data_IF_305818967413
#
_entry.id   IF_305818967413
#
_cell.length_a   1.000
_cell.length_b   1.000
_cell.length_c   1.000
_cell.angle_alpha   90.00
_cell.angle_beta   90.00
_cell.angle_gamma   90.00
#
_symmetry.space_group_name_H-M   'P 1'
#
loop_
_entity.id
_entity.type
_entity.pdbx_description
1 polymer ?
#
# COMPACT_ATOMS: atom_id res chain seq x y z
N UNK A 1 -17.02 -15.58 20.14
CA UNK A 1 -15.16 -15.49 20.08
C UNK A 1 -15.12 -16.13 17.99
N UNK A 2 -16.15 -17.15 17.38
CA UNK A 2 -16.17 -17.20 16.14
C UNK A 2 -16.68 -16.17 14.94
N UNK A 3 -17.50 -15.47 15.87
CA UNK A 3 -17.98 -14.20 14.79
C UNK A 3 -16.56 -13.80 14.34
N UNK A 4 -16.27 -13.47 15.83
CA UNK A 4 -15.38 -11.98 15.16
C UNK A 4 -14.40 -12.44 14.59
N UNK A 5 -13.75 -13.80 14.10
CA UNK A 5 -12.48 -14.34 13.41
C UNK A 5 -13.36 -13.69 12.05
N UNK A 6 -13.80 -13.77 11.84
CA UNK A 6 -14.73 -13.76 9.91
C UNK A 6 -14.44 -12.58 9.60
N UNK A 7 -14.51 -11.61 10.40
CA UNK A 7 -14.32 -9.74 9.78
C UNK A 7 -12.58 -9.86 9.19
N UNK A 8 -12.10 -10.28 9.65
CA UNK A 8 -10.19 -10.15 8.92
C UNK A 8 -10.43 -10.91 7.58
N UNK A 9 -10.98 -11.41 7.01
CA UNK A 9 -11.08 -12.49 5.99
C UNK A 9 -10.76 -11.69 4.80
N UNK A 10 -11.76 -10.87 4.69
CA UNK A 10 -11.48 -10.15 3.15
C UNK A 10 -9.78 -9.09 3.38
N UNK A 11 -9.50 -8.90 4.46
CA UNK A 11 -8.38 -8.22 4.72
C UNK A 11 -6.64 -8.97 4.24
N UNK A 12 -7.00 -10.49 4.66
CA UNK A 12 -6.30 -11.60 4.52
C UNK A 12 -6.37 -11.91 2.69
N UNK A 13 -7.84 -11.56 2.28
CA UNK A 13 -7.66 -12.21 0.96
C UNK A 13 -7.13 -11.19 -0.07
N UNK A 14 -6.67 -9.43 0.31
CA UNK A 14 -6.60 -9.03 -0.18
C UNK A 14 -4.62 -8.48 -0.43
N UNK A 15 -4.25 -9.34 1.61
CA UNK A 15 -2.88 -9.41 1.33
C UNK A 15 -2.72 -10.52 0.10
N UNK A 16 -3.44 -11.48 0.15
CA UNK A 16 -2.79 -12.87 -0.65
C UNK A 16 -3.02 -12.70 -2.07
N UNK A 17 -3.78 -11.33 -2.23
CA UNK A 17 -3.82 -10.62 -3.67
C UNK A 17 -2.80 -10.26 -4.33
N UNK A 18 -2.42 -9.17 -3.05
CA UNK A 18 -1.29 -8.54 -3.15
C UNK A 18 -0.03 -9.29 -3.50
N UNK A 19 0.13 -10.50 -2.48
CA UNK A 19 1.53 -10.84 -2.32
C UNK A 19 1.52 -12.35 -3.28
N UNK A 20 1.00 -12.91 -3.64
CA UNK A 20 0.62 -14.17 -4.32
C UNK A 20 1.26 -13.88 -6.25
N UNK A 21 0.39 -12.83 -6.22
CA UNK A 21 1.58 -12.69 -8.04
C UNK A 21 2.35 -11.87 -7.91
N UNK A 22 2.70 -11.12 -6.99
CA UNK A 22 3.94 -10.33 -6.63
C UNK A 22 5.25 -11.57 -6.84
N UNK A 23 4.91 -12.72 -5.75
CA UNK A 23 5.91 -13.34 -5.60
C UNK A 23 5.70 -14.65 -6.91
N UNK A 24 4.88 -14.57 -7.68
CA UNK A 24 4.71 -15.55 -8.94
C UNK A 24 5.08 -14.78 -9.88
N UNK A 25 5.34 -13.64 -10.06
CA UNK A 25 5.79 -12.62 -11.08
C UNK A 25 7.75 -12.60 -10.99
N UNK A 26 8.16 -12.78 -12.01
CA UNK A 26 9.76 -13.34 -12.13
C UNK A 26 10.33 -11.46 -11.64
N UNK A 27 11.53 -11.85 -10.65
CA UNK A 27 11.97 -10.47 -10.36
C UNK A 27 12.72 -9.65 -12.12
N UNK A 28 12.24 -8.49 -12.11
CA UNK A 28 12.72 -8.15 -13.42
C UNK A 28 13.54 -6.96 -13.35
N UNK A 29 15.12 -7.60 -13.98
CA UNK A 29 16.44 -7.14 -13.73
C UNK A 29 16.42 -5.53 -15.21
N UNK A 30 16.01 -4.03 -14.80
CA UNK A 30 15.95 -3.56 -15.72
C UNK A 30 17.21 -2.99 -17.14
N UNK A 31 18.09 -3.70 -16.27
CA UNK A 31 19.53 -3.69 -17.26
C UNK A 31 19.51 -5.09 -18.42
N UNK A 32 18.43 -5.89 -18.40
CA UNK A 32 18.48 -7.32 -19.04
C UNK A 32 17.96 -7.03 -20.58
N UNK A 33 17.87 -8.34 -21.32
CA UNK A 33 17.86 -7.91 -22.86
C UNK A 33 16.08 -8.05 -22.62
N UNK A 34 15.44 -7.32 -23.88
CA UNK A 34 14.54 -7.20 -24.50
C UNK A 34 13.09 -7.96 -24.36
N UNK A 35 13.23 -9.42 -23.75
CA UNK A 35 12.10 -10.44 -23.47
C UNK A 35 11.55 -10.36 -22.27
N UNK A 36 11.97 -9.80 -21.18
CA UNK A 36 11.51 -8.83 -20.05
C UNK A 36 10.57 -7.77 -20.24
N UNK A 37 11.08 -6.65 -21.32
CA UNK A 37 10.58 -5.30 -21.91
C UNK A 37 9.17 -5.53 -21.85
N UNK A 38 8.58 -6.58 -22.24
CA UNK A 38 7.00 -7.04 -22.79
C UNK A 38 6.09 -6.87 -21.32
N UNK A 39 6.20 -7.63 -20.11
CA UNK A 39 6.17 -7.44 -19.31
C UNK A 39 5.53 -6.18 -18.09
N UNK A 40 6.89 -5.53 -18.24
CA UNK A 40 7.40 -4.63 -18.10
C UNK A 40 6.30 -3.51 -18.53
N UNK A 41 6.71 -3.33 -19.54
CA UNK A 41 6.07 -2.46 -20.71
C UNK A 41 5.05 -2.35 -20.25
N UNK A 42 4.23 -3.45 -19.97
CA UNK A 42 2.49 -3.99 -20.04
C UNK A 42 2.01 -2.91 -18.77
N UNK A 43 3.03 -3.73 -18.01
CA UNK A 43 2.27 -3.82 -16.65
C UNK A 43 3.16 -2.45 -15.89
N UNK A 44 4.24 -1.96 -15.55
CA UNK A 44 4.73 -0.82 -15.17
C UNK A 44 3.93 0.71 -15.42
N UNK A 45 4.02 1.07 -14.52
CA UNK A 45 3.37 2.46 -14.14
C UNK A 45 4.59 3.57 -14.81
N UNK A 46 4.11 4.34 -15.53
CA UNK A 46 5.00 5.46 -16.54
C UNK A 46 4.27 6.74 -16.03
N UNK A 47 4.59 7.44 -14.89
CA UNK A 47 4.34 8.76 -14.65
C UNK A 47 4.54 9.73 -15.80
N UNK A 48 5.76 9.69 -16.38
CA UNK A 48 6.44 10.34 -17.94
C UNK A 48 4.80 10.46 -18.68
N UNK A 49 4.27 9.35 -18.38
CA UNK A 49 3.52 9.16 -19.97
C UNK A 49 2.33 10.16 -19.27
N UNK A 50 1.85 10.49 -18.23
CA UNK A 50 0.80 10.75 -17.80
C UNK A 50 -0.42 9.46 -17.62
N UNK A 51 -1.52 9.81 -17.89
CA UNK A 51 -3.10 9.34 -18.84
C UNK A 51 -2.58 7.73 -19.58
N UNK A 52 -1.72 8.54 -20.78
CA UNK A 52 -1.55 7.71 -21.57
C UNK A 52 -0.52 6.25 -21.58
N UNK A 53 -1.07 5.57 -20.42
CA UNK A 53 -0.75 3.84 -20.68
C UNK A 53 -2.07 2.84 -19.88
N UNK A 54 -1.57 1.60 -20.16
CA UNK A 54 -2.28 0.84 -20.02
C UNK A 54 -2.70 0.59 -18.46
N UNK A 55 -4.37 0.46 -18.74
CA UNK A 55 -5.24 0.58 -17.88
C UNK A 55 -4.89 -0.77 -16.47
N UNK A 56 -4.31 -1.63 -16.87
CA UNK A 56 -3.86 -2.74 -16.05
C UNK A 56 -2.54 -2.25 -15.18
N UNK A 57 -1.98 -1.18 -15.26
CA UNK A 57 -0.45 -0.35 -14.94
C UNK A 57 -0.86 -0.37 -13.33
N UNK A 58 -2.34 0.68 -13.55
CA UNK A 58 -3.07 0.81 -12.52
C UNK A 58 -2.89 0.01 -11.22
N UNK A 59 -2.94 -1.05 -11.43
CA UNK A 59 -2.73 -1.89 -9.96
C UNK A 59 -1.63 -2.85 -10.65
N UNK A 60 -1.13 -3.68 -11.59
CA UNK A 60 -0.12 -4.64 -11.76
C UNK A 60 1.61 -3.82 -11.58
N UNK A 61 1.82 -3.15 -11.28
CA UNK A 61 2.47 -2.34 -11.17
C UNK A 61 3.31 -2.49 -10.19
N UNK A 62 2.50 -3.06 -8.71
CA UNK A 62 2.46 -3.74 -7.77
C UNK A 62 2.95 -5.00 -7.46
N UNK A 63 2.98 -5.33 -8.43
CA UNK A 63 3.42 -6.76 -8.44
C UNK A 63 4.69 -6.95 -9.17
N UNK A 64 5.20 -6.00 -9.86
CA UNK A 64 6.32 -6.02 -10.60
C UNK A 64 7.41 -5.72 -9.34
N UNK A 65 8.80 -6.25 -9.22
CA UNK A 65 10.04 -6.20 -8.64
C UNK A 65 11.05 -5.57 -8.96
N UNK A 66 12.44 -5.03 -8.82
CA UNK A 66 13.33 -4.91 -9.64
C UNK A 66 14.70 -5.46 -8.59
N UNK A 67 14.42 -5.99 -7.92
CA UNK A 67 15.43 -7.38 -7.05
C UNK A 67 14.73 -8.11 -6.32
N UNK A 68 15.50 -9.07 -5.92
CA UNK A 68 14.97 -10.10 -4.65
C UNK A 68 15.05 -9.91 -4.04
N UNK A 69 15.87 -8.66 -2.79
CA UNK A 69 15.73 -8.11 -1.54
C UNK A 69 14.43 -7.33 -1.70
N UNK A 70 14.06 -6.73 -2.69
CA UNK A 70 12.76 -5.59 -3.25
C UNK A 70 11.79 -6.00 -3.09
N UNK A 71 11.50 -7.54 -3.77
CA UNK A 71 10.48 -7.88 -3.47
C UNK A 71 10.32 -8.82 -1.72
N UNK A 72 11.22 -9.57 -1.67
CA UNK A 72 11.17 -9.83 0.24
C UNK A 72 11.09 -9.20 1.19
N UNK A 73 11.11 -7.98 0.95
CA UNK A 73 10.72 -7.19 1.75
C UNK A 73 9.23 -6.42 1.86
N UNK A 74 8.94 -6.49 0.45
CA UNK A 74 7.40 -6.29 0.45
C UNK A 74 6.86 -7.22 0.43
N UNK A 75 7.13 -8.57 0.31
CA UNK A 75 6.22 -9.53 1.18
C UNK A 75 6.09 -9.71 2.37
N UNK A 76 7.76 -9.68 3.43
CA UNK A 76 7.92 -9.40 4.96
C UNK A 76 6.69 -8.34 5.49
N UNK A 77 6.70 -7.16 4.09
CA UNK A 77 5.59 -5.46 4.84
C UNK A 77 3.87 -6.46 4.67
N UNK A 78 3.46 -7.09 3.82
CA UNK A 78 2.19 -7.91 3.36
C UNK A 78 1.98 -9.00 4.42
N UNK A 79 2.88 -9.45 4.75
CA UNK A 79 3.08 -10.40 6.21
C UNK A 79 2.50 -9.81 7.34
N UNK A 80 3.16 -8.53 7.46
CA UNK A 80 3.25 -7.92 8.51
C UNK A 80 2.21 -7.26 8.76
N UNK A 81 1.10 -6.41 7.43
CA UNK A 81 0.27 -5.92 7.78
C UNK A 81 -1.35 -7.01 7.90
N UNK A 82 -0.98 -8.39 7.11
CA UNK A 82 -1.63 -9.11 7.39
C UNK A 82 -1.74 -9.75 8.81
N UNK A 83 -1.20 -10.05 9.17
CA UNK A 83 -0.55 -10.54 10.99
C UNK A 83 -1.32 -9.12 11.97
N UNK A 84 -1.26 -7.89 11.58
CA UNK A 84 -1.92 -6.81 11.98
C UNK A 84 -3.15 -6.68 11.82
N UNK A 85 -3.82 -6.89 10.91
CA UNK A 85 -5.15 -7.01 10.13
C UNK A 85 -6.07 -7.94 10.91
N UNK A 86 -5.65 -8.83 10.84
CA UNK A 86 -5.81 -10.44 11.68
C UNK A 86 -6.11 -9.99 13.06
N UNK A 87 -4.99 -9.20 13.71
CA UNK A 87 -5.17 -9.27 15.21
C UNK A 87 -5.94 -8.11 15.71
N UNK A 88 -5.99 -6.76 14.45
CA UNK A 88 -6.96 -5.94 15.32
C UNK A 88 -8.29 -6.34 14.73
N UNK A 89 -8.99 -7.67 13.69
CA UNK A 89 -9.67 -7.48 13.29
C UNK A 89 -10.29 -7.11 12.48
N UNK A 90 -9.57 -6.57 11.44
CA UNK A 90 -9.01 -5.54 10.08
C UNK A 90 -10.88 -6.00 9.34
N UNK A 91 -11.79 -4.51 9.58
CA UNK A 91 -13.14 -4.69 8.84
C UNK A 91 -12.57 -5.04 7.42
N UNK A 92 -14.38 -5.17 7.00
CA UNK A 92 -14.80 -4.94 5.50
C UNK A 92 -14.40 -3.43 4.79
N UNK A 93 -14.93 -2.48 5.56
CA UNK A 93 -14.61 -1.42 5.10
C UNK A 93 -12.89 -0.93 5.23
N UNK A 94 -12.22 -1.18 6.03
CA UNK A 94 -10.93 -0.74 5.93
C UNK A 94 -10.23 -1.91 4.98
N UNK A 95 -10.80 -2.98 4.56
CA UNK A 95 -10.17 -3.57 2.97
C UNK A 95 -10.61 -3.17 1.91
N UNK A 96 -11.93 -2.12 1.99
CA UNK A 96 -12.64 -1.65 0.60
C UNK A 96 -11.51 -0.58 0.80
N UNK A 97 -10.85 0.60 1.55
CA UNK A 97 -10.77 1.33 1.61
C UNK A 97 -9.01 1.51 1.49
N UNK A 98 -8.52 0.46 1.63
CA UNK A 98 -7.33 -0.15 1.27
C UNK A 98 -7.44 -0.35 -0.65
N UNK A 99 -8.06 -1.42 -0.96
CA UNK A 99 -8.21 -1.68 -2.27
C UNK A 99 -8.36 -0.61 -2.76
N UNK A 100 -9.21 0.32 -2.92
CA UNK A 100 -9.25 1.88 -3.49
C UNK A 100 -8.15 2.73 -3.35
N UNK A 101 -7.87 2.80 -2.19
CA UNK A 101 -6.47 3.27 -2.58
C UNK A 101 -5.04 3.13 -2.97
N UNK A 102 -5.14 1.57 -3.31
CA UNK A 102 -4.43 0.89 -4.10
C UNK A 102 -3.63 1.94 -5.56
N UNK A 103 -5.18 1.97 -6.94
CA UNK A 103 -4.75 2.74 -7.65
C UNK A 103 -4.31 3.98 -7.49
N UNK A 104 -5.31 4.39 -6.09
CA UNK A 104 -4.53 5.94 -5.99
C UNK A 104 -3.67 6.00 -5.72
N UNK A 105 -2.79 4.91 -5.04
CA UNK A 105 -1.31 5.32 -4.93
C UNK A 105 -0.30 5.86 -6.19
N UNK A 106 -1.22 4.65 -6.64
CA UNK A 106 -0.21 4.72 -8.83
C UNK A 106 -0.85 6.27 -9.55
N UNK A 107 -2.29 7.05 -8.99
CA UNK A 107 -1.98 8.01 -9.50
C UNK A 107 -1.88 9.48 -9.05
N UNK A 108 -1.59 8.63 -7.84
CA UNK A 108 -0.31 9.91 -6.78
C UNK A 108 1.15 9.95 -7.55
N UNK A 109 1.07 9.26 -8.00
CA UNK A 109 2.57 9.23 -8.57
C UNK A 109 2.60 9.97 -10.24
N UNK A 110 1.92 10.24 -10.41
CA UNK A 110 1.65 10.98 -11.58
C UNK A 110 1.90 12.71 -11.35
N UNK A 111 2.39 13.01 -10.10
CA UNK A 111 2.56 14.20 -9.42
C UNK A 111 4.39 13.92 -9.81
N UNK A 112 4.87 13.11 -9.89
CA UNK A 112 6.06 13.19 -10.52
C UNK A 112 6.67 12.68 -12.05
N UNK A 113 6.38 13.76 -12.84
CA UNK A 113 6.84 12.68 -14.54
C UNK A 113 8.09 12.91 -15.03
N UNK A 114 8.99 12.98 -13.81
CA UNK A 114 10.19 12.75 -13.95
C UNK A 114 11.02 11.24 -13.47
N UNK A 115 10.07 10.56 -13.21
CA UNK A 115 10.22 9.12 -12.88
C UNK A 115 9.59 8.13 -14.71
N UNK A 116 10.20 7.55 -14.98
CA UNK A 116 9.91 7.39 -16.81
C UNK A 116 9.36 6.01 -16.48
N UNK A 117 9.71 4.96 -14.99
CA UNK A 117 9.18 3.53 -14.70
C UNK A 117 9.24 3.66 -13.11
N UNK A 118 8.02 3.41 -13.02
CA UNK A 118 7.69 2.90 -11.14
C UNK A 118 7.04 1.12 -11.48
N UNK A 119 7.59 0.90 -10.27
CA UNK A 119 7.24 -0.65 -9.95
C UNK A 119 7.55 -0.71 -8.56
N UNK A 120 6.54 -2.06 -7.91
CA UNK A 120 7.00 -2.02 -6.67
C UNK A 120 5.47 -1.95 -5.90
N UNK A 121 5.28 -2.90 -5.01
CA UNK A 121 4.24 -2.65 -4.00
C UNK A 121 4.30 -1.96 -2.59
N UNK A 122 5.44 -1.10 -2.61
CA UNK A 122 5.37 -0.27 -0.98
C UNK A 122 4.75 0.79 -0.53
N UNK A 123 4.31 1.30 -1.90
CA UNK A 123 3.68 2.69 -1.44
C UNK A 123 2.31 1.99 -1.35
N UNK A 124 1.50 0.83 -1.91
CA UNK A 124 0.76 0.08 -1.68
C UNK A 124 0.81 -0.18 -0.15
N UNK A 125 1.63 -0.38 0.31
CA UNK A 125 1.49 -1.25 1.94
C UNK A 125 1.69 -0.39 2.51
N UNK A 126 1.60 0.98 2.32
CA UNK A 126 1.77 2.23 3.53
C UNK A 126 0.46 3.06 3.05
N UNK A 127 -0.11 2.76 2.21
CA UNK A 127 -1.43 3.33 2.17
C UNK A 127 -2.63 2.19 3.03
N UNK A 128 -1.67 0.61 3.22
CA UNK A 128 -2.50 -0.22 3.93
C UNK A 128 -2.59 -0.17 5.57
N UNK A 129 -0.75 0.52 6.03
CA UNK A 129 -0.42 0.51 7.05
C UNK A 129 -1.66 2.10 7.88
N UNK A 130 -1.74 3.33 6.95
CA UNK A 130 -2.26 4.25 7.30
C UNK A 130 -3.66 3.32 7.40
N UNK A 131 -4.50 3.02 6.57
CA UNK A 131 -5.91 2.11 6.75
C UNK A 131 -5.90 1.62 8.12
N UNK A 132 -4.98 1.11 8.55
CA UNK A 132 -5.01 0.00 9.84
C UNK A 132 -4.51 1.21 10.95
N UNK A 133 -4.09 2.16 10.84
CA UNK A 133 -3.57 2.91 12.24
C UNK A 133 -5.24 3.79 12.46
N UNK A 134 -5.87 4.28 11.27
CA UNK A 134 -7.14 5.17 10.96
C UNK A 134 -8.50 4.51 11.90
N UNK A 135 -8.58 2.86 11.16
CA UNK A 135 -9.32 1.81 11.88
C UNK A 135 -8.93 2.09 13.48
N UNK A 136 -7.93 1.71 14.29
CA UNK A 136 -8.25 2.03 15.78
C UNK A 136 -7.96 3.22 16.11
N UNK A 137 -7.91 4.37 15.32
CA UNK A 137 -8.29 5.48 15.87
C UNK A 137 -9.81 5.76 15.88
N UNK A 138 -9.99 5.53 15.00
CA UNK A 138 -11.94 6.73 14.69
C UNK A 138 -13.11 5.23 15.34
N UNK A 139 -12.50 3.88 15.30
CA UNK A 139 -13.25 2.95 15.84
C UNK A 139 -12.53 1.76 16.55
N UNK A 140 -11.90 2.48 17.75
CA UNK A 140 -11.25 1.60 18.66
C UNK A 140 -12.19 0.15 19.60
N UNK A 141 -11.71 -0.72 19.53
CA UNK A 141 -12.57 -1.69 20.46
C UNK A 141 -12.38 -1.73 21.96
N UNK A 142 -10.93 -1.15 22.15
CA UNK A 142 -10.33 -0.65 23.39
C UNK A 142 -9.65 0.47 23.18
N UNK A 143 -9.16 1.06 24.66
CA UNK A 143 -8.62 2.07 24.93
C UNK A 143 -7.13 1.91 23.75
N UNK A 144 -6.72 1.09 24.17
CA UNK A 144 -5.31 0.57 23.87
C UNK A 144 -4.67 0.56 22.53
N UNK A 145 -6.31 0.55 21.74
CA UNK A 145 -5.96 0.09 20.12
C UNK A 145 -6.05 1.45 20.02
N UNK A 146 -7.00 2.45 20.56
CA UNK A 146 -6.55 3.60 19.97
C UNK A 146 -5.38 4.33 20.36
N UNK A 147 -4.45 4.04 21.04
CA UNK A 147 -3.01 4.35 21.65
C UNK A 147 -2.04 4.00 20.56
N UNK A 148 -1.96 2.43 19.91
CA UNK A 148 -1.55 1.68 19.07
C UNK A 148 -1.76 2.23 17.93
N UNK A 149 -3.29 3.01 17.93
CA UNK A 149 -3.54 3.69 16.14
C UNK A 149 -2.27 4.43 16.01
N UNK A 150 -2.16 5.72 17.29
CA UNK A 150 -1.31 6.91 17.17
C UNK A 150 0.14 6.24 17.03
N UNK A 151 0.55 5.48 17.67
CA UNK A 151 1.55 5.00 17.78
C UNK A 151 2.12 4.61 16.45
N UNK A 152 1.42 4.11 15.68
CA UNK A 152 1.54 3.44 14.56
C UNK A 152 1.37 4.31 13.14
N UNK A 153 0.51 5.41 13.50
CA UNK A 153 0.20 6.94 12.48
C UNK A 153 1.67 7.00 12.62
N UNK A 154 2.56 7.98 13.71
CA UNK A 154 3.64 8.91 14.34
C UNK A 154 4.54 7.59 13.37
N UNK A 155 4.68 6.52 13.61
CA UNK A 155 5.86 5.33 12.94
C UNK A 155 5.89 5.89 11.45
N UNK A 156 5.04 5.92 11.37
CA UNK A 156 4.40 5.79 9.67
C UNK A 156 5.24 7.10 9.06
N UNK A 157 4.45 8.05 10.02
CA UNK A 157 4.82 9.27 9.66
C UNK A 157 6.25 9.89 9.82
N UNK A 158 6.89 9.80 10.57
CA UNK A 158 8.21 10.12 11.12
C UNK A 158 8.85 9.07 9.70
N UNK A 159 8.55 7.61 9.39
CA UNK A 159 8.87 6.90 8.02
C UNK A 159 9.81 7.86 6.78
N UNK A 160 7.96 8.08 6.59
CA UNK A 160 8.25 8.77 5.14
C UNK A 160 8.67 10.17 4.91
N UNK A 161 9.01 10.98 6.37
CA UNK A 161 9.34 12.07 6.71
C UNK A 161 10.87 12.20 6.53
N UNK A 162 11.48 11.11 7.11
CA UNK A 162 12.44 10.72 7.03
C UNK A 162 13.31 10.30 5.63
N UNK A 163 12.66 9.30 4.86
CA UNK A 163 13.00 9.12 3.31
C UNK A 163 12.73 10.40 2.27
N UNK A 164 12.76 11.72 2.78
CA UNK A 164 12.44 13.35 2.22
C UNK A 164 11.48 12.97 1.23
N UNK A 165 10.27 12.73 0.65
CA UNK A 165 9.40 12.18 -0.77
C UNK A 165 9.31 13.80 -1.37
N UNK A 166 9.73 14.87 -1.00
CA UNK A 166 9.89 15.86 -1.89
C UNK A 166 11.28 16.15 -1.80
N UNK A 167 12.53 15.19 -1.83
CA UNK A 167 13.57 15.66 -2.23
C UNK A 167 14.32 14.95 -3.26
N UNK A 168 14.95 14.44 -3.52
CA UNK A 168 15.55 13.09 -4.41
C UNK A 168 14.48 12.36 -4.93
N UNK A 169 13.90 12.57 -6.46
CA UNK A 169 13.09 11.49 -7.19
C UNK A 169 13.48 9.88 -6.83
N UNK A 170 14.62 9.78 -6.60
CA UNK A 170 14.88 7.90 -6.60
C UNK A 170 15.90 8.40 -5.77
N UNK A 171 15.98 7.35 -4.43
CA UNK A 171 17.06 7.30 -3.64
C UNK A 171 17.39 5.66 -3.98
N UNK A 172 18.56 5.38 -3.60
CA UNK A 172 19.91 4.01 -3.88
C UNK A 172 19.13 3.47 -2.13
N UNK A 173 18.58 2.62 -2.36
CA UNK A 173 17.68 1.83 -0.82
C UNK A 173 18.60 0.60 -0.73
N UNK A 174 19.95 0.96 0.39
CA UNK A 174 20.63 -0.35 0.38
C UNK A 174 20.18 -1.72 1.20
N UNK A 175 19.23 -1.93 1.42
CA UNK A 175 17.97 -3.03 1.77
C UNK A 175 17.15 -3.38 0.76
N UNK A 176 17.29 -2.84 -0.30
CA UNK A 176 16.48 -3.20 -1.14
C UNK A 176 17.03 -3.59 -2.57
N UNK A 177 18.65 -3.05 -3.12
CA UNK A 177 19.50 -3.10 -4.08
C UNK A 177 19.19 -2.35 -5.02
N UNK A 178 18.34 -1.62 -5.09
CA UNK A 178 17.33 -0.64 -5.96
C UNK A 178 17.77 0.64 -5.63
N UNK A 179 17.54 1.99 -6.99
CA UNK A 179 16.61 2.99 -6.44
C UNK A 179 15.53 2.86 -6.25
N UNK A 180 14.68 3.52 -5.06
CA UNK A 180 13.13 3.31 -4.20
C UNK A 180 12.82 4.83 -4.93
N UNK A 181 11.18 5.10 -5.06
CA UNK A 181 11.00 6.07 -4.94
C UNK A 181 9.98 6.50 -3.74
N UNK A 182 10.49 7.84 -3.31
CA UNK A 182 10.18 7.92 -1.49
C UNK A 182 8.68 8.72 -1.65
N UNK A 183 8.27 9.49 -2.49
CA UNK A 183 7.16 9.41 -2.80
C UNK A 183 5.85 8.46 -2.91
N UNK A 184 6.21 7.27 -3.76
CA UNK A 184 5.09 6.19 -3.96
C UNK A 184 4.82 6.29 -2.04
N UNK A 185 5.84 6.37 -1.16
CA UNK A 185 4.97 5.73 0.03
C UNK A 185 4.04 6.88 0.81
N UNK A 186 4.71 8.31 0.64
CA UNK A 186 3.74 9.50 1.02
C UNK A 186 2.29 9.25 -0.10
N UNK A 187 2.91 9.15 -1.30
CA UNK A 187 1.31 8.87 -2.07
C UNK A 187 0.21 8.05 -1.49
N UNK A 188 1.05 7.08 -0.71
CA UNK A 188 0.45 5.71 -0.74
C UNK A 188 -0.46 6.30 0.49
N UNK A 189 0.06 6.38 1.83
CA UNK A 189 -0.44 7.27 2.93
C UNK A 189 -1.57 8.27 3.11
N UNK A 190 -1.31 8.80 1.75
CA UNK A 190 -2.14 10.02 1.94
C UNK A 190 -3.56 8.98 0.85
N UNK A 191 -3.40 8.34 -0.20
CA UNK A 191 -4.62 7.44 -0.54
C UNK A 191 -5.14 6.77 0.51
N UNK A 192 -4.29 6.35 1.42
CA UNK A 192 -4.92 5.90 2.45
C UNK A 192 -5.46 6.27 3.71
N UNK A 193 -4.96 7.46 3.59
CA UNK A 193 -5.76 8.01 4.58
C UNK A 193 -6.91 9.20 4.15
N UNK A 194 -6.95 9.39 2.80
CA UNK A 194 -8.40 9.84 2.44
C UNK A 194 -9.41 8.72 2.09
N UNK A 195 -9.06 7.38 2.05
CA UNK A 195 -10.28 6.41 1.74
C UNK A 195 -10.46 5.77 3.21
N UNK A 196 -9.40 5.90 3.77
CA UNK A 196 -9.81 5.27 5.56
C UNK A 196 -10.87 6.13 6.11
N UNK A 197 -10.18 8.06 5.88
CA UNK A 197 -11.16 8.71 6.82
C UNK A 197 -12.50 8.76 5.95
N UNK A 198 -12.91 8.65 4.94
CA UNK A 198 -14.04 8.24 4.44
C UNK A 198 -14.83 7.33 4.78
N UNK A 199 -14.78 6.15 4.35
CA UNK A 199 -14.94 4.78 4.45
C UNK A 199 -15.04 4.80 6.15
N UNK A 200 -14.27 5.08 7.16
CA UNK A 200 -14.46 4.08 8.48
C UNK A 200 -15.54 5.47 9.44
N UNK A 201 -15.03 7.04 8.72
CA UNK A 201 -16.45 7.94 9.60
C UNK A 201 -17.55 7.84 9.50
N UNK A 202 -17.76 7.36 8.51
CA UNK A 202 -19.21 6.69 7.98
C UNK A 202 -20.03 5.61 9.12
N UNK A 203 -19.21 5.17 9.77
CA UNK A 203 -20.07 4.19 10.68
C UNK A 203 -19.95 5.01 11.76
N UNK A 204 -19.14 5.95 12.19
CA UNK A 204 -19.69 6.89 13.34
C UNK A 204 -21.09 7.65 14.02
N UNK A 205 -21.35 7.69 12.41
CA UNK A 205 -22.66 8.49 12.44
C UNK A 205 -23.72 7.85 12.29
N UNK A 206 -24.06 6.40 12.52
CA UNK A 206 -25.20 5.87 12.77
C UNK A 206 -26.05 5.97 14.28
N UNK A 207 -26.70 7.05 14.73
CA UNK A 207 -27.05 7.14 16.05
C UNK A 207 -27.58 5.95 16.41
N UNK A 208 -26.83 5.16 17.77
CA UNK A 208 -27.89 3.94 18.44
C UNK A 208 -28.96 3.62 18.31
N UNK A 209 -29.77 3.37 18.05
CA UNK A 209 -31.26 2.72 17.82
C UNK A 209 -31.48 2.20 19.94
N UNK A 210 -31.31 2.95 20.64
CA UNK A 210 -32.20 2.54 21.79
C UNK A 210 -33.67 2.37 21.60
N UNK A 211 -33.92 1.24 21.02
CA UNK A 211 -35.08 0.77 21.54
C UNK A 211 -35.02 -0.17 22.02
#
# INVERSE_FOLDING_TARGET
MQLMRKAAWPWIGLCVLLALPAWLTPVINLDAPLSWHALATAWALHPDKGWDQSLSSWWATAWLHGSTPHLRNNLAGTALLAAMGWVIQANWRSTLAWAIAWPLTHIGMLLRPEISTYIGLSGVLHAGAMVLALQQIITPTQTSHRQTGWILLACLVFKIVMENPWGAVLILSSSSAIKVAPWAHLSGALAGLACGALLLSANSRQPGNFG
#
